data_IF_325036388472
#
_entry.id   IF_325036388472
#
_cell.length_a   1.000
_cell.length_b   1.000
_cell.length_c   1.000
_cell.angle_alpha   90.00
_cell.angle_beta   90.00
_cell.angle_gamma   90.00
#
_symmetry.space_group_name_H-M   'P 1'
#
loop_
_entity.id
_entity.type
_entity.pdbx_description
1 polymer ?
#
# COMPACT_ATOMS: atom_id res chain seq x y z
N UNK A 1 10.92 -11.99 -25.29
CA UNK A 1 9.54 -11.99 -25.97
C UNK A 1 8.90 -10.84 -25.27
N UNK A 2 8.21 -9.88 -25.81
CA UNK A 2 8.08 -8.33 -25.21
C UNK A 2 6.82 -8.76 -24.78
N UNK A 3 6.20 -8.60 -23.67
CA UNK A 3 5.01 -8.88 -23.46
C UNK A 3 4.16 -7.67 -23.27
N UNK A 4 3.35 -7.54 -24.77
CA UNK A 4 2.60 -6.36 -24.48
C UNK A 4 1.24 -6.10 -23.65
N UNK A 5 1.43 -5.01 -22.96
CA UNK A 5 0.39 -5.30 -21.80
C UNK A 5 -1.08 -5.46 -22.31
N UNK A 6 -2.13 -5.96 -21.61
CA UNK A 6 -3.21 -6.22 -22.13
C UNK A 6 -4.28 -5.12 -22.13
N UNK A 7 -4.34 -4.28 -23.28
CA UNK A 7 -4.81 -3.19 -23.70
C UNK A 7 -6.23 -3.73 -23.51
N UNK A 8 -7.13 -2.62 -23.02
CA UNK A 8 -8.63 -2.98 -23.03
C UNK A 8 -9.29 -2.87 -24.44
N UNK A 9 -10.73 -3.44 -24.94
CA UNK A 9 -11.26 -2.95 -26.01
C UNK A 9 -12.04 -1.57 -25.54
N UNK A 10 -11.61 -0.34 -26.69
CA UNK A 10 -12.87 0.73 -26.21
C UNK A 10 -13.71 1.16 -27.09
N UNK A 11 -14.73 -0.18 -27.45
CA UNK A 11 -15.80 0.21 -27.43
C UNK A 11 -16.78 -0.28 -26.44
N UNK A 12 -16.41 0.27 -25.38
CA UNK A 12 -16.85 -0.13 -24.12
C UNK A 12 -17.48 -1.47 -23.58
N UNK A 13 -16.52 -2.69 -23.92
CA UNK A 13 -16.79 -3.70 -23.49
C UNK A 13 -15.49 -4.22 -22.47
N UNK A 14 -15.46 -4.88 -21.30
CA UNK A 14 -14.37 -4.83 -20.27
C UNK A 14 -13.22 -6.14 -20.99
N UNK A 15 -13.64 -6.37 -21.85
CA UNK A 15 -12.91 -7.40 -22.34
C UNK A 15 -11.68 -7.03 -23.13
N UNK A 16 -9.95 -8.15 -22.74
CA UNK A 16 -9.27 -7.58 -23.28
C UNK A 16 -8.78 -7.81 -25.33
N UNK A 17 -8.33 -6.66 -25.54
CA UNK A 17 -8.39 -6.23 -26.77
C UNK A 17 -7.20 -7.59 -27.74
N UNK A 18 -7.43 -7.77 -28.60
CA UNK A 18 -6.39 -8.63 -29.28
C UNK A 18 -6.20 -8.44 -30.72
N UNK A 19 -6.53 -7.33 -31.33
CA UNK A 19 -7.13 -6.42 -32.45
C UNK A 19 -6.63 -4.94 -32.33
N UNK A 20 -5.88 -4.59 -33.71
CA UNK A 20 -6.13 -3.03 -33.53
C UNK A 20 -6.59 -2.71 -34.89
N UNK A 21 -7.46 -1.34 -34.67
CA UNK A 21 -7.77 -0.90 -36.23
C UNK A 21 -6.56 0.20 -36.85
N UNK A 22 -5.96 0.29 -37.76
CA UNK A 22 -5.28 1.12 -38.43
C UNK A 22 -6.29 2.70 -38.37
N UNK A 23 -6.95 2.39 -39.49
CA UNK A 23 -8.20 3.51 -39.54
C UNK A 23 -8.89 4.12 -38.68
N UNK A 24 -9.64 3.42 -37.13
CA UNK A 24 -9.97 4.15 -36.38
C UNK A 24 -8.63 4.42 -35.47
N UNK A 25 -7.72 4.23 -35.76
CA UNK A 25 -7.03 3.93 -34.68
C UNK A 25 -7.35 3.67 -32.89
N UNK A 26 -8.07 2.43 -32.82
CA UNK A 26 -8.77 1.82 -32.22
C UNK A 26 -8.00 0.28 -31.29
N UNK A 27 -8.45 0.21 -30.32
CA UNK A 27 -8.10 -1.65 -29.71
C UNK A 27 -9.67 -1.97 -29.46
N UNK A 28 -9.60 -3.11 -30.47
CA UNK A 28 -10.45 -3.92 -30.07
C UNK A 28 -10.59 -5.13 -29.56
N UNK A 29 -11.94 -6.15 -29.15
CA UNK A 29 -12.03 -7.33 -28.77
C UNK A 29 -12.50 -8.00 -30.15
N UNK A 30 -12.67 -9.36 -30.25
CA UNK A 30 -13.12 -10.15 -31.76
C UNK A 30 -14.30 -9.87 -31.92
N UNK A 31 -14.90 -10.21 -30.66
CA UNK A 31 -16.40 -9.53 -31.11
C UNK A 31 -17.22 -8.00 -31.09
N UNK A 32 -16.23 -7.15 -30.59
CA UNK A 32 -16.29 -5.89 -31.12
C UNK A 32 -15.98 -5.17 -32.03
N UNK A 33 -15.08 -6.25 -32.82
CA UNK A 33 -14.63 -6.47 -34.43
C UNK A 33 -15.92 -6.41 -35.19
N UNK A 34 -16.43 -7.88 -35.17
CA UNK A 34 -17.20 -8.59 -35.69
C UNK A 34 -18.58 -7.66 -35.74
N UNK A 35 -18.82 -7.74 -34.17
CA UNK A 35 -20.82 -7.13 -34.19
C UNK A 35 -20.93 -6.04 -34.08
N UNK A 36 -19.64 -4.62 -33.92
CA UNK A 36 -19.98 -3.64 -34.21
C UNK A 36 -19.27 -3.31 -35.56
N UNK A 37 -17.48 -2.83 -35.30
CA UNK A 37 -16.58 -2.58 -36.43
C UNK A 37 -17.20 -2.82 -37.77
N UNK A 38 -17.13 -4.24 -38.00
CA UNK A 38 -17.47 -4.79 -39.43
C UNK A 38 -18.49 -4.48 -39.43
N UNK A 39 -19.39 -4.28 -39.11
CA UNK A 39 -21.02 -4.36 -39.70
C UNK A 39 -21.06 -2.52 -39.71
N UNK A 40 -20.84 -1.67 -39.19
CA UNK A 40 -20.24 -0.53 -39.41
C UNK A 40 -20.21 -0.19 -40.54
N UNK A 41 -21.17 0.51 -41.95
CA UNK A 41 -20.70 0.79 -43.23
C UNK A 41 -19.53 1.80 -43.16
N UNK A 42 -18.68 2.63 -42.54
CA UNK A 42 -18.03 3.37 -42.46
C UNK A 42 -16.91 2.91 -42.03
N UNK A 43 -16.65 1.69 -41.48
CA UNK A 43 -15.58 1.31 -41.23
C UNK A 43 -15.08 -0.21 -41.55
N UNK A 44 -15.74 -0.55 -42.70
CA UNK A 44 -15.52 -1.86 -43.55
C UNK A 44 -14.76 -2.09 -44.40
N UNK A 45 -13.73 -0.68 -45.22
CA UNK A 45 -12.66 -0.85 -45.50
C UNK A 45 -11.63 -0.78 -44.90
N UNK A 46 -11.28 -0.52 -42.96
CA UNK A 46 -10.14 -0.33 -42.21
C UNK A 46 -9.52 -1.46 -42.17
N UNK A 47 -8.51 -1.44 -42.04
CA UNK A 47 -7.53 -2.68 -42.18
C UNK A 47 -7.42 -2.74 -40.56
N UNK A 48 -7.57 -3.99 -40.35
CA UNK A 48 -7.64 -4.59 -38.61
C UNK A 48 -6.44 -5.78 -38.82
N UNK A 49 -5.40 -5.29 -38.02
CA UNK A 49 -4.47 -6.16 -37.75
C UNK A 49 -4.29 -6.62 -36.20
N UNK A 50 -3.86 -7.85 -35.93
CA UNK A 50 -3.75 -8.91 -34.71
C UNK A 50 -2.05 -8.24 -33.90
N UNK A 51 -2.78 -7.67 -32.53
CA UNK A 51 -1.35 -6.80 -31.72
C UNK A 51 -0.51 -7.94 -31.56
N UNK A 52 -0.65 -9.24 -31.36
CA UNK A 52 0.31 -10.28 -30.86
C UNK A 52 0.86 -11.04 -31.90
N UNK A 53 0.54 -10.28 -33.18
CA UNK A 53 1.49 -10.84 -34.38
C UNK A 53 2.56 -9.82 -34.72
N UNK A 54 1.87 -8.55 -34.80
CA UNK A 54 2.66 -7.61 -35.53
C UNK A 54 3.41 -7.11 -34.41
N UNK A 55 2.91 -7.26 -33.01
CA UNK A 55 4.13 -6.70 -32.24
C UNK A 55 3.71 -5.43 -31.79
N UNK A 56 4.55 -4.28 -31.55
CA UNK A 56 5.11 -3.09 -31.38
C UNK A 56 4.81 -2.28 -32.70
N UNK A 57 5.08 -2.92 -33.84
CA UNK A 57 4.41 -1.86 -34.40
C UNK A 57 2.62 -1.77 -35.35
N UNK A 58 2.01 -1.67 -34.36
CA UNK A 58 0.39 -1.78 -34.28
C UNK A 58 0.20 -0.33 -34.39
N UNK A 59 0.75 0.95 -33.49
CA UNK A 59 0.54 2.31 -33.77
C UNK A 59 1.57 2.74 -35.09
N UNK A 60 0.87 4.00 -35.85
CA UNK A 60 1.76 4.89 -36.33
C UNK A 60 3.00 5.33 -35.34
N UNK A 61 3.92 5.77 -36.07
CA UNK A 61 4.55 6.47 -34.82
C UNK A 61 4.29 8.02 -34.89
N UNK A 62 4.21 8.31 -34.17
CA UNK A 62 4.12 9.47 -33.47
C UNK A 62 4.91 10.61 -34.43
N UNK A 63 4.44 11.47 -35.11
CA UNK A 63 4.73 12.71 -35.18
C UNK A 63 4.67 13.70 -35.20
N UNK A 64 5.88 15.13 -35.55
CA UNK A 64 5.61 16.52 -35.04
C UNK A 64 4.34 17.47 -35.06
N UNK A 65 3.30 17.33 -34.35
CA UNK A 65 2.41 18.33 -34.99
C UNK A 65 2.73 19.26 -35.65
N UNK A 66 3.66 19.98 -35.52
CA UNK A 66 4.08 21.53 -36.19
C UNK A 66 4.54 21.23 -37.69
N UNK A 67 5.81 20.02 -37.84
CA UNK A 67 6.15 20.09 -38.93
C UNK A 67 6.37 18.84 -39.71
N UNK A 68 5.43 18.16 -39.20
CA UNK A 68 4.57 16.91 -39.65
C UNK A 68 5.78 15.81 -40.03
N UNK A 69 7.17 16.32 -39.40
CA UNK A 69 8.39 15.04 -39.29
C UNK A 69 8.55 13.89 -38.04
N UNK A 70 9.27 13.38 -38.21
CA UNK A 70 9.03 12.18 -37.63
C UNK A 70 10.16 12.85 -35.94
N UNK A 71 9.86 12.64 -34.87
CA UNK A 71 10.42 12.90 -33.73
C UNK A 71 11.87 11.56 -34.25
N UNK A 72 13.10 12.45 -33.34
CA UNK A 72 14.31 12.11 -33.67
C UNK A 72 15.21 11.97 -32.48
N UNK A 73 14.73 13.49 -31.52
CA UNK A 73 15.34 13.98 -30.08
C UNK A 73 14.38 13.92 -28.95
N UNK A 74 15.16 13.77 -27.90
CA UNK A 74 14.29 14.12 -26.42
C UNK A 74 15.16 14.83 -25.87
N UNK A 75 14.31 16.05 -25.64
CA UNK A 75 14.45 17.15 -24.52
C UNK A 75 14.49 16.97 -23.50
N UNK A 76 15.75 16.93 -22.52
CA UNK A 76 15.80 16.68 -21.05
C UNK A 76 14.73 17.37 -20.27
N UNK A 77 15.44 19.13 -20.87
CA UNK A 77 14.64 19.81 -19.99
C UNK A 77 13.54 20.55 -19.74
N UNK A 78 12.86 19.91 -21.11
CA UNK A 78 11.39 19.78 -21.37
C UNK A 78 10.46 18.82 -21.53
N UNK A 79 11.24 17.56 -21.37
CA UNK A 79 10.25 16.36 -21.09
C UNK A 79 9.79 15.77 -22.00
N UNK A 80 10.08 16.51 -23.16
CA UNK A 80 9.09 15.84 -24.60
C UNK A 80 10.26 15.23 -25.93
N UNK A 81 9.50 14.90 -27.01
CA UNK A 81 9.84 14.47 -28.20
C UNK A 81 10.61 16.17 -28.88
N UNK A 82 11.09 15.59 -29.73
CA UNK A 82 11.34 17.07 -30.80
C UNK A 82 11.84 16.16 -32.10
N UNK A 83 11.67 16.78 -32.83
CA UNK A 83 12.14 16.68 -34.73
C UNK A 83 13.17 17.48 -34.78
N UNK A 84 13.42 17.42 -36.07
CA UNK A 84 15.12 18.41 -35.96
C UNK A 84 14.65 19.55 -36.77
N UNK A 85 13.85 20.02 -36.87
CA UNK A 85 12.97 21.13 -36.97
C UNK A 85 12.91 21.92 -35.67
N UNK A 86 12.38 21.46 -34.38
CA UNK A 86 12.16 21.87 -33.27
C UNK A 86 13.00 21.65 -31.93
N UNK A 87 14.27 21.02 -32.94
CA UNK A 87 15.68 21.04 -32.23
C UNK A 87 16.32 21.91 -32.90
N UNK A 88 16.25 22.96 -33.82
CA UNK A 88 17.20 23.90 -34.22
C UNK A 88 16.27 25.31 -33.99
N UNK A 89 14.78 25.27 -33.69
CA UNK A 89 14.06 25.98 -33.65
C UNK A 89 14.13 27.25 -31.74
N UNK A 90 12.68 26.06 -31.09
CA UNK A 90 12.09 25.85 -29.92
C UNK A 90 12.77 25.64 -29.04
N UNK A 91 13.84 24.22 -29.48
CA UNK A 91 14.61 23.87 -28.52
C UNK A 91 16.59 24.00 -28.95
N UNK A 92 16.96 24.89 -29.42
CA UNK A 92 18.13 25.20 -30.05
C UNK A 92 18.96 25.04 -28.84
N UNK A 93 18.59 26.01 -27.40
CA UNK A 93 19.89 25.98 -26.30
C UNK A 93 19.50 24.83 -25.60
N UNK A 94 18.65 23.89 -25.83
CA UNK A 94 18.14 22.81 -24.68
C UNK A 94 18.98 21.52 -25.22
N UNK A 95 19.22 20.83 -23.52
CA UNK A 95 19.75 19.70 -24.15
C UNK A 95 19.08 18.81 -24.52
N UNK A 96 19.37 18.06 -25.88
CA UNK A 96 18.54 16.95 -26.67
C UNK A 96 19.86 16.12 -26.77
N UNK A 97 19.12 14.89 -26.94
CA UNK A 97 20.42 13.64 -27.23
C UNK A 97 18.49 12.95 -28.19
N UNK A 98 19.36 11.57 -28.87
CA UNK A 98 18.64 11.02 -30.12
C UNK A 98 18.08 9.89 -28.90
N UNK A 99 16.83 9.50 -29.25
CA UNK A 99 15.91 9.07 -28.17
C UNK A 99 15.84 7.66 -27.99
N UNK A 100 16.32 7.39 -29.08
CA UNK A 100 16.67 5.47 -29.17
C UNK A 100 17.97 5.47 -27.88
N UNK A 101 18.38 6.46 -27.22
CA UNK A 101 19.85 6.43 -26.41
C UNK A 101 18.90 6.68 -25.06
N UNK A 102 17.98 8.02 -25.11
CA UNK A 102 17.29 8.11 -24.18
C UNK A 102 16.15 6.82 -23.99
N UNK A 103 15.64 6.40 -24.81
CA UNK A 103 14.61 5.62 -24.01
C UNK A 103 15.29 4.23 -23.65
N UNK A 104 16.33 3.55 -24.45
CA UNK A 104 17.17 2.51 -23.75
C UNK A 104 17.62 2.63 -22.55
N UNK A 105 18.41 4.26 -22.02
CA UNK A 105 18.47 4.44 -20.51
C UNK A 105 17.37 4.03 -19.83
N UNK A 106 16.51 4.62 -20.09
CA UNK A 106 15.33 4.62 -19.32
C UNK A 106 14.49 3.69 -19.52
N UNK A 107 14.42 2.59 -20.48
CA UNK A 107 13.88 1.47 -20.23
C UNK A 107 15.37 0.62 -18.87
N UNK A 108 16.13 0.42 -19.55
CA UNK A 108 17.28 -0.25 -18.31
C UNK A 108 16.52 0.44 -16.92
N UNK A 109 16.56 1.79 -16.66
CA UNK A 109 16.08 2.40 -14.90
C UNK A 109 14.50 1.58 -14.95
N UNK A 110 13.83 1.47 -15.46
CA UNK A 110 12.36 1.11 -15.40
C UNK A 110 12.86 -0.42 -15.10
N UNK A 111 13.55 -1.49 -15.78
CA UNK A 111 14.22 -2.48 -15.27
C UNK A 111 14.45 -3.06 -13.73
N UNK A 112 15.53 -2.25 -13.86
CA UNK A 112 15.97 -2.08 -12.02
C UNK A 112 14.78 -1.92 -11.25
N UNK A 113 14.25 -0.72 -11.42
CA UNK A 113 13.01 -0.61 -10.51
C UNK A 113 11.60 -1.59 -10.64
N UNK A 114 11.76 -2.53 -12.02
CA UNK A 114 10.90 -3.92 -11.74
C UNK A 114 11.86 -4.77 -10.86
N UNK A 115 12.64 -5.14 -11.06
CA UNK A 115 13.65 -5.98 -10.42
C UNK A 115 13.39 -5.72 -8.71
N UNK A 116 13.62 -4.31 -8.33
CA UNK A 116 13.57 -4.05 -6.82
C UNK A 116 12.10 -4.30 -6.24
N UNK A 117 11.38 -3.91 -7.08
CA UNK A 117 10.02 -4.12 -6.53
C UNK A 117 9.91 -5.59 -6.53
N UNK A 118 10.05 -6.39 -7.46
CA UNK A 118 9.62 -7.21 -7.24
C UNK A 118 10.72 -8.66 -6.13
N UNK A 119 11.76 -8.24 -5.79
CA UNK A 119 12.27 -8.03 -4.49
C UNK A 119 11.67 -7.99 -3.19
N UNK A 120 11.12 -6.65 -3.12
CA UNK A 120 10.38 -6.25 -2.34
C UNK A 120 8.91 -6.85 -1.52
N UNK A 121 8.37 -7.29 -2.87
CA UNK A 121 7.37 -8.10 -2.79
C UNK A 121 7.20 -9.00 -2.20
N UNK A 122 8.35 -10.02 -3.12
CA UNK A 122 8.39 -11.44 -2.51
C UNK A 122 9.06 -11.21 -1.16
N UNK A 123 10.16 -10.04 -0.20
CA UNK A 123 10.24 -9.92 0.94
C UNK A 123 9.22 -9.34 2.05
N UNK A 124 8.48 -8.78 1.54
CA UNK A 124 6.44 -8.28 2.51
C UNK A 124 5.85 -9.89 2.27
N UNK A 125 5.85 -10.66 1.05
CA UNK A 125 5.15 -12.10 1.08
C UNK A 125 5.99 -13.05 2.23
N UNK A 126 7.02 -12.95 2.42
CA UNK A 126 7.72 -13.79 3.21
C UNK A 126 7.44 -13.48 4.47
N UNK A 127 7.44 -12.54 4.89
CA UNK A 127 7.33 -11.53 6.29
C UNK A 127 6.05 -11.53 6.73
N UNK A 128 4.84 -11.80 5.50
CA UNK A 128 3.66 -11.82 6.18
C UNK A 128 3.46 -13.58 6.72
N UNK A 129 4.00 -14.40 5.20
CA UNK A 129 4.12 -15.75 5.78
C UNK A 129 4.69 -16.11 7.55
N UNK A 130 5.57 -15.54 7.98
CA UNK A 130 6.16 -15.62 9.08
C UNK A 130 5.06 -15.28 10.13
N UNK A 131 4.52 -14.11 9.81
CA UNK A 131 3.97 -13.88 10.80
C UNK A 131 2.54 -14.95 11.58
N UNK A 132 1.52 -14.80 10.18
CA UNK A 132 0.80 -16.01 9.99
C UNK A 132 0.83 -17.16 10.23
N UNK A 133 2.66 -17.50 10.48
CA UNK A 133 2.47 -18.70 11.14
C UNK A 133 3.29 -18.99 12.12
N UNK A 134 4.55 -18.78 12.03
CA UNK A 134 5.47 -18.37 13.30
C UNK A 134 4.97 -17.80 14.50
N UNK A 135 4.72 -16.26 14.45
CA UNK A 135 4.29 -15.70 15.42
C UNK A 135 2.69 -16.11 16.24
N UNK A 136 1.77 -16.42 15.46
CA UNK A 136 0.26 -17.32 15.48
C UNK A 136 0.68 -18.39 16.23
N UNK A 137 1.68 -18.90 15.48
CA UNK A 137 1.85 -20.69 16.25
C UNK A 137 2.57 -20.22 17.67
N UNK A 138 3.85 -19.72 17.82
CA UNK A 138 4.34 -19.09 19.54
C UNK A 138 2.86 -18.82 19.91
N UNK A 139 2.72 -17.67 20.04
CA UNK A 139 1.73 -16.65 20.91
C UNK A 139 0.67 -18.00 20.94
N UNK A 140 0.14 -18.93 20.40
CA UNK A 140 -0.96 -19.91 20.64
C UNK A 140 -0.32 -20.77 22.00
N UNK A 141 1.24 -21.33 21.29
CA UNK A 141 1.23 -22.44 22.42
C UNK A 141 2.06 -21.46 23.70
N UNK A 142 2.35 -20.54 24.16
CA UNK A 142 2.69 -19.43 24.77
C UNK A 142 1.72 -19.97 25.86
N UNK A 143 0.40 -19.17 25.56
CA UNK A 143 -0.92 -18.96 26.11
C UNK A 143 -1.13 -20.61 26.68
N UNK A 144 -1.39 -21.81 25.78
CA UNK A 144 -1.25 -22.91 26.08
C UNK A 144 -0.82 -23.09 27.53
N UNK A 145 1.05 -23.05 27.14
CA UNK A 145 1.42 -23.37 27.89
C UNK A 145 1.29 -22.66 29.45
N UNK A 146 1.08 -21.18 29.92
CA UNK A 146 0.21 -20.33 30.78
C UNK A 146 -0.87 -20.54 31.70
N UNK A 147 -1.80 -21.47 30.65
CA UNK A 147 -3.10 -21.75 30.95
C UNK A 147 -2.94 -23.22 32.20
N UNK A 148 -1.71 -24.09 31.18
CA UNK A 148 -1.74 -25.77 31.67
C UNK A 148 -0.87 -24.72 33.23
N UNK A 149 0.07 -24.13 33.12
CA UNK A 149 0.83 -23.66 34.68
C UNK A 149 -0.02 -23.60 35.43
N UNK A 150 -0.67 -22.61 35.29
CA UNK A 150 -2.33 -22.57 36.36
C UNK A 150 -2.86 -23.39 36.33
N UNK A 151 -3.40 -24.56 35.80
CA UNK A 151 -4.09 -25.21 36.03
C UNK A 151 -3.43 -26.61 36.97
N UNK A 152 -1.98 -26.95 37.01
CA UNK A 152 -0.89 -27.54 37.28
C UNK A 152 -0.90 -26.92 38.97
N UNK A 153 -0.72 -25.39 39.22
CA UNK A 153 -0.80 -24.68 40.79
C UNK A 153 -2.07 -25.09 40.91
N UNK A 154 -3.28 -25.09 40.35
CA UNK A 154 -4.62 -25.11 41.02
C UNK A 154 -4.36 -26.77 41.47
N UNK A 155 -4.40 -27.54 40.76
CA UNK A 155 -3.94 -28.73 41.14
C UNK A 155 -3.11 -29.57 42.53
N UNK A 156 -1.54 -28.55 42.26
CA UNK A 156 -0.96 -28.75 43.69
C UNK A 156 -1.57 -28.31 44.53
N UNK A 157 -2.45 -27.46 44.66
CA UNK A 157 -2.82 -26.77 46.06
C UNK A 157 -3.88 -27.48 46.23
N UNK A 158 -4.93 -28.20 45.46
CA UNK A 158 -6.03 -29.04 45.72
C UNK A 158 -5.46 -30.28 46.42
N UNK A 159 -4.03 -30.67 46.05
CA UNK A 159 -3.78 -32.07 46.82
C UNK A 159 -3.45 -31.41 48.03
N UNK A 160 -2.60 -30.31 48.05
CA UNK A 160 -2.16 -29.66 49.79
C UNK A 160 -3.48 -29.88 50.42
N UNK A 161 -4.23 -28.94 49.70
CA UNK A 161 -5.67 -29.05 50.48
C UNK A 161 -6.24 -30.53 51.35
N UNK A 162 -6.45 -31.26 50.42
CA UNK A 162 -7.74 -32.43 50.26
C UNK A 162 -6.34 -33.51 51.11
N UNK A 163 -4.88 -33.60 51.85
CA UNK A 163 -3.85 -33.87 52.19
C UNK A 163 -4.01 -33.94 53.61
N UNK A 164 -4.07 -32.55 53.90
CA UNK A 164 -4.41 -31.97 54.82
C UNK A 164 -5.53 -32.13 55.73
N UNK A 165 -6.70 -32.21 54.76
CA UNK A 165 -8.18 -32.84 55.44
C UNK A 165 -8.01 -33.84 55.95
N UNK A 166 -7.35 -34.80 55.39
CA UNK A 166 -7.04 -36.32 55.64
C UNK A 166 -6.06 -36.93 56.90
N UNK A 167 -5.15 -35.99 57.59
CA UNK A 167 -4.54 -35.82 58.33
C UNK A 167 -5.20 -35.79 60.18
N UNK A 168 -6.17 -34.69 59.86
CA UNK A 168 -6.88 -34.66 60.92
C UNK A 168 -8.02 -35.36 61.23
N UNK A 169 -8.61 -36.11 59.96
CA UNK A 169 -9.67 -37.38 60.18
C UNK A 169 -9.04 -38.60 60.37
N UNK A 170 -8.12 -38.75 60.09
CA UNK A 170 -7.43 -39.90 60.62
C UNK A 170 -6.95 -39.92 62.05
N UNK A 171 -6.46 -38.92 62.66
CA UNK A 171 -5.73 -38.60 63.81
C UNK A 171 -7.12 -38.70 64.65
N UNK A 172 -8.17 -37.94 64.24
CA UNK A 172 -9.37 -37.73 65.13
C UNK A 172 -9.90 -39.22 65.30
N UNK A 173 -10.18 -40.01 64.28
CA UNK A 173 -10.58 -41.60 63.99
C UNK A 173 -9.27 -42.64 64.72
N UNK A 174 -8.00 -42.54 64.80
CA UNK A 174 -7.56 -42.85 65.53
C UNK A 174 -7.52 -42.88 67.28
N UNK A 175 -7.82 -41.85 67.69
CA UNK A 175 -7.89 -41.28 69.08
C UNK A 175 -9.09 -41.70 69.35
N UNK A 176 -10.44 -41.75 68.50
CA UNK A 176 -11.79 -42.99 69.21
C UNK A 176 -11.50 -44.15 69.39
N UNK A 177 -10.85 -44.74 68.26
CA UNK A 177 -10.49 -45.86 68.70
C UNK A 177 -9.58 -46.53 69.58
N UNK A 178 -8.71 -45.76 70.05
CA UNK A 178 -7.82 -45.50 71.13
C UNK A 178 -8.68 -45.80 72.46
N UNK A 179 -9.29 -44.28 72.57
CA UNK A 179 -10.34 -44.29 74.19
C UNK A 179 -11.66 -45.30 73.96
N UNK A 180 -12.28 -45.93 72.73
CA UNK A 180 -12.96 -46.89 72.65
C UNK A 180 -12.20 -48.04 73.10
N UNK A 181 -11.11 -48.38 72.95
CA UNK A 181 -10.90 -49.24 73.52
C UNK A 181 -10.29 -49.71 75.21
N UNK A 182 -9.78 -48.39 75.59
CA UNK A 182 -9.50 -48.10 76.98
C UNK A 182 -10.95 -47.93 78.06
N UNK A 183 -12.09 -47.32 77.58
CA UNK A 183 -13.28 -47.80 77.92
C UNK A 183 -14.00 -48.98 78.02
N UNK A 184 -13.26 -49.77 76.86
CA UNK A 184 -13.63 -51.17 76.72
C UNK A 184 -12.91 -51.87 77.69
N UNK A 185 -11.60 -51.69 78.10
CA UNK A 185 -10.80 -52.57 78.95
C UNK A 185 -11.76 -52.12 79.98
N UNK A 186 -11.80 -50.93 80.46
CA UNK A 186 -12.69 -50.56 82.06
C UNK A 186 -13.90 -51.01 82.36
N UNK A 187 -14.47 -51.26 81.28
CA UNK A 187 -16.08 -51.80 81.31
C UNK A 187 -15.76 -53.43 81.36
N UNK A 188 -14.91 -53.88 80.76
CA UNK A 188 -14.58 -55.08 81.26
C UNK A 188 -13.95 -55.70 82.59
N UNK A 189 -13.13 -55.14 82.91
CA UNK A 189 -13.17 -54.99 84.82
C UNK A 189 -14.06 -54.63 85.30
N UNK A 190 -14.40 -53.88 85.51
CA UNK A 190 -15.84 -53.39 86.29
C UNK A 190 -16.67 -54.66 86.23
N UNK A 191 -17.31 -55.22 85.06
CA UNK A 191 -17.84 -56.43 84.87
C UNK A 191 -17.49 -57.40 85.26
N UNK A 192 -15.82 -58.11 85.22
CA UNK A 192 -15.85 -59.25 85.89
C UNK A 192 -15.58 -58.83 87.21
N UNK A 193 -15.56 -57.61 87.82
CA UNK A 193 -15.96 -58.19 89.40
C UNK A 193 -16.93 -57.81 89.92
N UNK A 194 -18.10 -57.28 89.43
CA UNK A 194 -19.18 -56.97 89.67
C UNK A 194 -20.26 -58.55 89.10
N UNK A 195 -19.28 -59.57 88.61
CA UNK A 195 -19.96 -60.78 88.62
C UNK A 195 -19.38 -61.40 89.30
N UNK A 196 -17.79 -61.87 89.80
CA UNK A 196 -17.74 -62.04 90.65
C UNK A 196 -18.29 -61.47 91.71
N UNK A 197 -18.38 -60.81 92.15
CA UNK A 197 -19.40 -60.42 93.88
C UNK A 197 -20.64 -61.10 93.68
N UNK A 198 -21.52 -60.51 92.48
CA UNK A 198 -22.50 -60.99 92.70
C UNK A 198 -22.67 -62.79 92.48
N UNK A 199 -22.09 -63.48 92.29
CA UNK A 199 -21.67 -64.84 92.23
C UNK A 199 -22.19 -65.41 93.91
N UNK A 200 -20.75 -64.31 94.64
CA UNK A 200 -20.18 -64.51 95.64
C UNK A 200 -22.06 -64.37 96.95
N UNK A 201 -22.50 -62.88 96.36
CA UNK A 201 -23.42 -62.57 97.31
C UNK A 201 -24.58 -64.05 96.77
N UNK A 202 -24.63 -64.51 95.82
CA UNK A 202 -26.05 -65.39 95.36
C UNK A 202 -25.56 -66.74 96.08
N UNK A 203 -23.99 -66.76 96.15
CA UNK A 203 -23.74 -68.24 97.65
C UNK A 203 -23.86 -68.38 98.72
N UNK A 204 -23.67 -66.47 99.27
CA UNK A 204 -24.34 -66.43 100.29
C UNK A 204 -25.72 -66.38 100.95
N UNK A 205 -26.12 -66.15 99.83
CA UNK A 205 -27.88 -65.86 99.86
C UNK A 205 -29.00 -67.55 99.93
N UNK A 206 -27.89 -68.56 98.97
CA UNK A 206 -28.41 -69.91 98.53
C UNK A 206 -27.68 -70.31 100.63
N UNK A 207 -26.76 -70.10 100.65
CA UNK A 207 -25.89 -70.54 101.78
C UNK A 207 -27.42 -70.48 103.19
N UNK A 208 -27.54 -69.17 103.21
CA UNK A 208 -28.88 -68.44 104.23
C UNK A 208 -30.23 -69.18 104.27
N UNK A 209 -30.56 -70.20 103.19
CA UNK A 209 -31.61 -71.04 102.88
C UNK A 209 -31.38 -72.49 103.06
N UNK A 210 -30.62 -72.97 103.23
CA UNK A 210 -29.74 -73.89 104.21
C UNK A 210 -30.71 -74.27 104.99
N UNK A 211 -31.12 -75.80 105.62
CA UNK A 211 -31.58 -75.56 106.80
C UNK A 211 -31.04 -76.90 107.55
N UNK A 212 -29.95 -77.66 106.88
CA UNK A 212 -28.98 -78.29 107.82
C UNK A 212 -28.18 -77.62 108.78
N UNK A 213 -27.80 -77.75 109.88
CA UNK A 213 -27.06 -76.45 110.54
C UNK A 213 -25.83 -77.38 110.65
N UNK A 214 -25.43 -78.38 110.16
CA UNK A 214 -23.95 -79.23 109.77
C UNK A 214 -23.71 -78.88 108.42
N UNK A 215 -23.94 -78.70 107.30
CA UNK A 215 -24.10 -78.00 106.03
C UNK A 215 -23.85 -76.44 105.91
N UNK A 216 -24.47 -75.99 106.67
CA UNK A 216 -24.62 -74.71 106.66
C UNK A 216 -22.92 -74.10 106.99
N UNK A 217 -22.65 -75.06 108.16
CA UNK A 217 -20.85 -74.69 108.97
C UNK A 217 -19.99 -75.34 108.16
N UNK A 218 -20.50 -75.69 107.40
CA UNK A 218 -19.44 -76.42 106.24
C UNK A 218 -18.95 -75.32 105.41
N UNK A 219 -19.98 -75.22 104.40
CA UNK A 219 -20.02 -73.86 103.58
C UNK A 219 -19.68 -72.26 104.19
N UNK A 220 -19.77 -72.23 105.40
CA UNK A 220 -19.64 -71.30 105.90
C UNK A 220 -18.41 -70.94 105.95
N UNK A 221 -17.97 -71.97 106.45
CA UNK A 221 -16.25 -72.26 106.52
C UNK A 221 -15.45 -71.71 105.27
N UNK A 222 -16.03 -72.82 104.66
CA UNK A 222 -15.50 -72.44 103.04
C UNK A 222 -15.45 -71.08 102.18
N UNK A 223 -16.61 -70.90 102.61
CA UNK A 223 -17.09 -69.11 102.12
C UNK A 223 -16.08 -68.05 103.08
N UNK A 224 -16.10 -68.34 103.73
CA UNK A 224 -15.40 -67.25 105.10
C UNK A 224 -13.65 -66.84 104.94
N UNK A 225 -13.17 -67.95 104.08
CA UNK A 225 -12.01 -67.64 103.70
C UNK A 225 -12.11 -66.58 102.08
N UNK A 226 -12.74 -66.61 101.62
CA UNK A 226 -12.92 -65.74 100.11
C UNK A 226 -13.42 -64.42 100.95
N UNK A 227 -13.93 -63.82 101.69
CA UNK A 227 -14.34 -63.32 102.47
C UNK A 227 -13.47 -61.85 102.90
N UNK A 228 -12.62 -62.39 103.28
CA UNK A 228 -10.93 -61.68 103.96
C UNK A 228 -9.56 -61.28 102.86
N UNK A 229 -10.11 -61.67 101.54
CA UNK A 229 -9.06 -61.18 100.53
C UNK A 229 -9.56 -59.27 99.82
N UNK A 230 -10.57 -58.50 100.41
CA UNK A 230 -11.14 -57.64 99.97
C UNK A 230 -11.76 -56.60 100.57
N UNK A 231 -11.15 -56.46 101.39
CA UNK A 231 -11.11 -54.90 102.45
C UNK A 231 -10.07 -53.36 101.86
N UNK A 232 -9.02 -54.11 101.05
CA UNK A 232 -8.04 -53.43 100.39
C UNK A 232 -9.00 -52.57 99.46
N UNK A 233 -9.52 -51.40 99.01
CA UNK A 233 -9.64 -50.44 98.66
C UNK A 233 -8.33 -50.06 97.39
N UNK A 234 -8.76 -51.18 96.20
CA UNK A 234 -8.03 -51.22 95.44
C UNK A 234 -7.63 -49.77 94.10
N UNK A 235 -7.53 -48.83 94.22
CA UNK A 235 -7.50 -47.50 93.39
C UNK A 235 -8.81 -47.37 92.72
N UNK A 236 -9.43 -46.59 92.34
CA UNK A 236 -10.40 -46.40 91.79
C UNK A 236 -9.97 -46.25 90.02
N UNK A 237 -9.89 -46.71 89.39
CA UNK A 237 -9.66 -46.50 87.86
C UNK A 237 -10.50 -45.48 87.12
N UNK A 238 -11.31 -45.19 87.76
CA UNK A 238 -12.22 -44.12 87.42
C UNK A 238 -11.54 -42.24 88.03
N UNK A 239 -10.21 -42.62 89.04
CA UNK A 239 -9.74 -41.05 89.57
C UNK A 239 -9.22 -40.42 88.75
N UNK A 240 -10.11 -39.26 88.18
CA UNK A 240 -9.75 -38.17 87.42
C UNK A 240 -8.76 -38.76 85.70
N UNK A 241 -9.52 -38.32 84.64
CA UNK A 241 -9.40 -38.25 83.47
C UNK A 241 -7.73 -37.52 83.14
N UNK A 242 -6.63 -38.43 82.86
CA UNK A 242 -5.59 -37.63 82.48
C UNK A 242 -5.54 -36.86 81.53
N UNK A 243 -5.99 -35.63 81.43
CA UNK A 243 -5.65 -34.22 80.48
C UNK A 243 -4.68 -35.07 79.56
N UNK A 244 -4.82 -36.09 78.86
CA UNK A 244 -3.46 -35.77 77.59
C UNK A 244 -3.50 -34.35 77.12
N UNK A 245 -2.13 -33.86 77.50
CA UNK A 245 -1.89 -32.30 77.05
C UNK A 245 -2.64 -31.88 75.91
N UNK A 246 -3.94 -31.54 75.62
CA UNK A 246 -4.40 -30.98 74.58
C UNK A 246 -3.78 -30.71 73.37
N UNK A 247 -4.21 -31.93 72.79
CA UNK A 247 -3.38 -31.58 71.32
C UNK A 247 -3.39 -30.53 70.62
N UNK A 248 -1.89 -29.98 70.76
CA UNK A 248 -1.67 -28.44 70.75
C UNK A 248 -1.81 -28.26 68.95
N UNK A 249 -3.23 -28.68 68.57
CA UNK A 249 -3.48 -28.47 67.24
C UNK A 249 -3.28 -27.05 67.06
N UNK A 250 -3.66 -26.26 67.74
CA UNK A 250 -3.30 -24.68 67.39
C UNK A 250 -1.70 -24.61 66.66
N UNK A 251 -1.20 -25.11 67.54
CA UNK A 251 0.32 -24.87 67.41
C UNK A 251 0.79 -26.04 65.78
N UNK A 252 0.42 -26.90 65.26
CA UNK A 252 0.49 -27.69 64.22
C UNK A 252 0.27 -26.93 63.06
N UNK A 253 -1.45 -26.59 63.40
CA UNK A 253 -1.87 -26.06 62.49
C UNK A 253 -1.36 -24.28 62.16
N UNK A 254 -1.35 -23.65 63.03
CA UNK A 254 -0.15 -22.92 62.98
C UNK A 254 1.53 -22.46 61.66
N UNK A 255 1.92 -23.24 62.23
CA UNK A 255 3.18 -23.58 61.54
C UNK A 255 2.98 -24.09 59.93
N UNK A 256 1.80 -25.07 59.44
CA UNK A 256 1.52 -25.34 58.28
C UNK A 256 0.90 -23.93 57.60
N UNK A 257 0.18 -23.36 58.46
CA UNK A 257 -0.66 -22.18 57.47
C UNK A 257 0.73 -21.02 57.39
N UNK A 258 1.62 -21.01 58.34
CA UNK A 258 2.99 -19.98 58.12
C UNK A 258 3.63 -20.50 56.70
N UNK A 259 3.79 -21.93 56.77
CA UNK A 259 4.43 -22.64 55.38
C UNK A 259 3.56 -22.42 54.36
N UNK A 260 2.65 -22.72 54.24
CA UNK A 260 1.28 -22.47 52.87
C UNK A 260 1.11 -20.98 52.21
N UNK A 261 1.55 -19.98 53.45
CA UNK A 261 1.21 -18.62 53.17
C UNK A 261 2.64 -17.80 52.69
N UNK A 262 3.54 -18.62 53.14
CA UNK A 262 5.02 -18.12 52.73
C UNK A 262 5.28 -18.95 51.36
N UNK A 263 4.78 -19.86 51.00
CA UNK A 263 4.79 -20.81 49.40
C UNK A 263 4.13 -19.95 48.79
N UNK A 264 2.63 -19.16 49.47
CA UNK A 264 1.97 -18.12 48.35
C UNK A 264 2.16 -17.38 48.01
N UNK A 265 2.40 -16.54 48.93
CA UNK A 265 3.38 -15.27 48.69
C UNK A 265 4.69 -15.23 48.25
N UNK A 266 5.54 -15.91 48.12
CA UNK A 266 6.45 -16.81 46.94
C UNK A 266 5.98 -16.31 45.49
N UNK A 267 5.15 -17.49 44.96
CA UNK A 267 4.42 -17.73 43.95
C UNK A 267 3.74 -16.35 43.43
N UNK A 268 3.26 -15.30 44.68
CA UNK A 268 2.20 -14.65 44.07
C UNK A 268 3.20 -13.50 43.76
N UNK A 269 4.59 -12.95 44.14
CA UNK A 269 5.34 -12.19 44.28
C UNK A 269 6.37 -12.67 42.59
N UNK A 270 6.20 -14.05 42.69
CA UNK A 270 6.74 -14.28 41.07
C UNK A 270 5.72 -13.83 40.30
N UNK A 271 4.34 -14.03 40.65
CA UNK A 271 3.44 -13.79 39.09
C UNK A 271 3.69 -12.21 39.02
N UNK A 272 3.28 -11.24 40.50
CA UNK A 272 3.70 -10.14 40.30
C UNK A 272 4.89 -9.77 39.15
N UNK A 273 5.86 -9.88 39.64
CA UNK A 273 7.30 -9.37 38.34
C UNK A 273 7.29 -9.89 36.95
N UNK A 274 6.06 -11.06 36.87
CA UNK A 274 6.17 -11.08 35.74
C UNK A 274 5.19 -10.60 34.90
N UNK A 275 4.28 -10.11 35.68
CA UNK A 275 3.10 -9.01 35.14
C UNK A 275 3.62 -7.70 34.77
N UNK A 276 4.63 -6.92 35.74
CA UNK A 276 5.35 -6.08 36.00
C UNK A 276 6.36 -5.86 34.51
N UNK A 277 7.11 -7.28 33.98
CA UNK A 277 7.78 -7.38 33.56
C UNK A 277 7.19 -7.07 31.70
N UNK A 278 5.83 -7.53 31.87
CA UNK A 278 4.92 -7.81 30.66
C UNK A 278 4.77 -6.32 30.13
N UNK A 279 3.96 -5.67 31.11
CA UNK A 279 3.26 -4.47 31.58
C UNK A 279 4.72 -3.51 30.88
N UNK A 280 6.06 -3.37 31.33
CA UNK A 280 7.10 -2.83 30.61
C UNK A 280 7.07 -3.39 29.29
N UNK A 281 7.05 -4.35 28.85
CA UNK A 281 7.44 -4.80 27.36
C UNK A 281 6.08 -4.38 26.45
N UNK A 282 4.67 -4.02 26.74
CA UNK A 282 3.53 -3.39 26.26
C UNK A 282 3.66 -2.38 26.09
N UNK A 283 4.38 -1.36 26.96
CA UNK A 283 4.70 0.04 27.07
C UNK A 283 5.71 -0.04 25.47
N UNK A 284 6.70 -0.32 26.03
CA UNK A 284 7.91 -0.49 24.87
C UNK A 284 7.13 -0.92 23.43
N UNK A 285 6.31 -2.33 23.20
CA UNK A 285 5.55 -2.31 22.11
C UNK A 285 4.65 -1.17 21.81
N UNK A 286 3.90 -0.44 22.75
CA UNK A 286 3.39 0.56 22.10
C UNK A 286 4.18 1.96 21.49
N UNK A 287 4.84 2.06 22.12
CA UNK A 287 6.08 3.34 21.79
C UNK A 287 6.43 2.91 20.30
N UNK A 288 6.98 2.08 19.84
CA UNK A 288 7.28 1.81 18.91
C UNK A 288 6.48 1.51 17.82
N UNK A 289 4.84 0.73 17.74
CA UNK A 289 3.79 1.54 17.10
C UNK A 289 3.95 2.57 16.37
N UNK A 290 3.81 3.11 17.83
CA UNK A 290 3.68 4.93 17.43
C UNK A 290 4.67 5.50 16.43
N UNK A 291 5.77 5.38 16.56
CA UNK A 291 6.74 5.65 15.58
C UNK A 291 6.16 5.06 14.20
N UNK A 292 5.66 3.97 14.17
CA UNK A 292 5.84 3.40 12.83
C UNK A 292 4.70 3.93 12.36
N UNK A 293 3.15 3.84 12.94
CA UNK A 293 2.52 4.85 12.88
C UNK A 293 2.87 6.33 12.04
N UNK A 294 3.74 7.01 12.84
CA UNK A 294 4.16 8.85 12.32
C UNK A 294 4.79 8.60 10.91
N UNK A 295 5.85 7.43 11.07
CA UNK A 295 6.51 7.22 10.15
C UNK A 295 5.47 6.97 8.13
N UNK A 296 4.36 6.34 8.72
CA UNK A 296 3.48 6.02 7.44
C UNK A 296 2.88 7.36 7.45
N UNK A 297 2.19 7.71 8.41
CA UNK A 297 1.56 9.33 7.90
C UNK A 297 2.24 9.75 7.36
N UNK A 298 4.25 10.11 7.56
CA UNK A 298 4.55 10.92 6.66
C UNK A 298 4.82 10.21 5.46
N UNK A 299 4.76 8.65 5.28
CA UNK A 299 4.93 8.49 3.66
C UNK A 299 3.43 8.83 2.86
N UNK A 300 2.37 9.20 4.09
CA UNK A 300 1.02 8.94 3.19
C UNK A 300 0.87 10.82 2.63
N UNK A 301 1.60 11.40 3.47
CA UNK A 301 1.58 12.75 2.78
C UNK A 301 2.47 12.87 1.62
N UNK A 302 3.93 12.81 2.01
CA UNK A 302 4.45 12.30 0.48
C UNK A 302 3.60 11.73 -0.45
N UNK A 303 3.05 10.92 -0.38
CA UNK A 303 2.41 10.27 -1.22
C UNK A 303 1.05 10.94 -2.22
N UNK A 304 0.03 11.73 -1.21
CA UNK A 304 -0.77 12.85 -1.47
C UNK A 304 0.28 14.19 -2.63
N UNK A 305 1.30 14.61 -1.83
CA UNK A 305 2.08 15.49 -2.83
C UNK A 305 2.23 15.31 -3.91
N UNK A 306 2.51 14.01 -3.85
CA UNK A 306 2.99 13.29 -5.16
C UNK A 306 1.72 12.96 -6.20
N UNK A 307 0.84 12.91 -6.01
CA UNK A 307 -0.09 12.88 -6.81
C UNK A 307 -0.80 14.49 -7.19
N UNK A 308 -0.65 14.95 -6.55
CA UNK A 308 -0.87 16.98 -6.33
C UNK A 308 -0.15 17.04 -7.94
N UNK A 309 1.12 16.79 -7.86
CA UNK A 309 2.03 17.22 -8.84
C UNK A 309 2.19 16.55 -9.82
N UNK A 310 1.67 15.26 -9.99
CA UNK A 310 1.18 14.95 -11.41
C UNK A 310 -0.16 15.18 -11.97
N UNK A 311 -1.18 15.78 -11.22
CA UNK A 311 -2.44 15.92 -11.54
C UNK A 311 -1.72 17.51 -12.40
N UNK A 312 -0.83 18.48 -11.66
CA UNK A 312 -0.34 19.81 -11.91
C UNK A 312 0.45 19.77 -13.59
N UNK A 313 1.71 18.67 -13.37
CA UNK A 313 2.30 18.53 -14.62
C UNK A 313 1.62 17.85 -15.66
N UNK A 314 0.06 17.05 -16.30
CA UNK A 314 -0.83 16.87 -16.46
C UNK A 314 -1.32 18.02 -17.33
N UNK A 315 -1.74 18.90 -16.26
CA UNK A 315 -2.58 20.32 -16.69
C UNK A 315 -1.72 21.03 -17.34
N UNK A 316 -0.01 21.05 -17.13
CA UNK A 316 0.30 21.54 -17.76
C UNK A 316 0.82 21.65 -18.93
N UNK A 317 0.75 19.59 -19.84
CA UNK A 317 0.73 19.22 -20.54
C UNK A 317 -0.45 19.74 -21.59
N UNK A 318 -1.48 19.56 -20.77
CA UNK A 318 -2.60 20.00 -21.85
C UNK A 318 -3.00 21.41 -22.39
N UNK A 319 -2.27 22.50 -21.08
CA UNK A 319 -1.93 23.84 -21.97
C UNK A 319 -1.10 23.91 -22.97
N UNK A 320 0.16 22.89 -22.62
CA UNK A 320 1.41 22.79 -23.87
C UNK A 320 0.52 22.58 -24.89
N UNK A 321 0.01 21.25 -25.20
CA UNK A 321 -0.78 21.27 -26.21
C UNK A 321 -1.84 22.50 -27.12
N UNK A 322 -2.82 22.94 -26.30
CA UNK A 322 -3.26 24.26 -26.31
C UNK A 322 -2.52 25.00 -27.21
N UNK A 323 -1.28 25.59 -26.28
CA UNK A 323 -0.56 26.46 -27.04
C UNK A 323 0.26 26.00 -27.89
N UNK A 324 0.19 25.24 -28.30
CA UNK A 324 1.18 24.29 -29.89
C UNK A 324 0.25 24.54 -30.57
N UNK A 325 -1.07 24.06 -30.52
CA UNK A 325 -2.63 24.39 -31.50
C UNK A 325 -2.60 25.61 -32.07
N UNK A 326 -2.28 26.74 -30.91
CA UNK A 326 -3.36 28.17 -31.28
C UNK A 326 -1.80 28.64 -31.90
N UNK A 327 -0.46 28.19 -31.98
CA UNK A 327 0.66 28.34 -32.59
C UNK A 327 0.63 28.31 -34.31
N UNK A 328 -0.18 27.03 -34.47
CA UNK A 328 0.11 26.31 -35.41
C UNK A 328 -0.74 27.11 -36.29
N UNK A 329 -2.47 27.55 -35.78
CA UNK A 329 -3.16 28.29 -36.70
C UNK A 329 -2.41 29.03 -37.08
N UNK A 330 -2.09 30.22 -35.82
CA UNK A 330 -1.42 31.68 -36.01
C UNK A 330 -0.47 31.65 -37.62
N UNK A 331 0.45 30.67 -37.27
CA UNK A 331 1.33 30.45 -38.55
C UNK A 331 0.84 30.32 -40.06
N UNK A 332 -0.13 29.54 -39.69
CA UNK A 332 -1.00 28.46 -41.19
C UNK A 332 -1.89 30.45 -41.31
N UNK A 333 -2.49 31.02 -40.96
CA UNK A 333 -3.14 32.32 -41.87
C UNK A 333 -2.02 33.27 -41.77
N UNK A 334 -0.75 33.17 -41.31
CA UNK A 334 0.38 34.09 -41.78
C UNK A 334 0.76 34.16 -42.66
N UNK A 335 1.24 32.38 -42.95
CA UNK A 335 1.24 32.26 -44.34
C UNK A 335 0.40 32.69 -45.73
N UNK A 336 -0.97 31.97 -45.28
CA UNK A 336 -1.75 32.54 -46.12
C UNK A 336 -1.62 33.83 -46.66
N UNK A 337 -1.81 34.31 -45.36
CA UNK A 337 -1.21 36.23 -45.83
C UNK A 337 -0.11 36.41 -47.10
N UNK A 338 1.43 36.07 -46.40
CA UNK A 338 2.20 35.88 -47.09
C UNK A 338 2.37 35.87 -48.86
N UNK A 339 1.40 34.61 -49.00
CA UNK A 339 1.20 33.91 -50.15
C UNK A 339 0.02 35.28 -51.24
N UNK A 340 -0.86 35.82 -50.31
CA UNK A 340 -1.65 36.53 -51.21
C UNK A 340 -0.95 37.96 -51.59
N UNK A 341 0.27 38.26 -50.37
CA UNK A 341 1.09 39.52 -50.86
C UNK A 341 2.00 39.43 -51.99
N UNK A 342 1.94 38.14 -51.82
CA UNK A 342 3.52 37.62 -53.00
C UNK A 342 2.67 37.38 -54.79
N UNK A 343 1.39 37.22 -54.46
CA UNK A 343 0.63 36.77 -56.06
C UNK A 343 0.17 38.39 -56.24
N UNK A 344 -0.30 39.92 -55.13
CA UNK A 344 -0.44 40.61 -55.30
C UNK A 344 1.12 41.35 -55.88
N UNK A 345 2.25 41.24 -55.56
CA UNK A 345 3.47 41.30 -56.25
C UNK A 345 4.16 41.21 -57.13
N UNK A 346 3.70 39.55 -57.79
CA UNK A 346 3.69 39.18 -58.89
C UNK A 346 3.04 39.79 -59.92
N UNK A 347 1.58 40.65 -59.45
CA UNK A 347 0.82 41.23 -60.90
C UNK A 347 1.24 42.07 -60.71
N UNK A 348 1.73 43.03 -60.03
CA UNK A 348 2.21 44.65 -59.85
C UNK A 348 3.33 44.14 -60.51
N UNK A 349 4.72 43.15 -60.42
CA UNK A 349 5.75 43.35 -61.82
C UNK A 349 5.19 42.97 -63.01
N UNK A 350 4.09 42.14 -63.33
CA UNK A 350 3.58 42.03 -64.78
C UNK A 350 3.16 43.51 -65.21
N UNK A 351 2.49 44.35 -64.35
CA UNK A 351 1.94 45.69 -65.15
C UNK A 351 2.51 45.92 -65.06
N UNK A 352 4.07 46.49 -64.08
CA UNK A 352 4.38 47.31 -64.37
C UNK A 352 5.52 46.71 -65.98
N UNK A 353 5.83 45.30 -65.95
CA UNK A 353 6.46 45.42 -67.45
C UNK A 353 5.74 45.25 -68.77
N UNK A 354 4.50 45.52 -68.48
CA UNK A 354 3.14 46.13 -69.42
C UNK A 354 3.60 47.25 -69.37
N UNK A 355 3.57 48.59 -68.63
CA UNK A 355 4.08 49.75 -68.54
C UNK A 355 5.52 50.47 -69.30
N UNK A 356 6.02 49.28 -69.19
CA UNK A 356 8.02 49.58 -69.80
C UNK A 356 7.68 49.21 -71.25
N UNK A 357 7.12 48.61 -71.42
CA UNK A 357 7.08 47.59 -72.96
C UNK A 357 5.58 49.03 -73.75
N UNK A 358 5.01 49.72 -73.19
CA UNK A 358 4.02 50.63 -73.60
C UNK A 358 4.86 52.18 -73.90
N UNK A 359 5.89 52.37 -72.92
CA UNK A 359 6.77 53.63 -72.78
C UNK A 359 7.46 53.45 -73.49
N UNK A 360 8.28 52.24 -74.21
CA UNK A 360 8.75 52.20 -75.41
C UNK A 360 8.51 52.53 -76.61
N UNK A 361 7.10 52.20 -76.69
CA UNK A 361 6.72 51.95 -78.36
C UNK A 361 6.30 53.34 -78.20
N UNK A 362 6.25 54.41 -76.98
CA UNK A 362 5.91 55.75 -77.14
C UNK A 362 7.26 56.75 -77.15
N UNK A 363 8.35 56.22 -76.84
CA UNK A 363 10.06 56.13 -77.41
C UNK A 363 10.19 56.36 -78.50
N UNK A 364 9.64 54.96 -79.08
CA UNK A 364 10.17 54.89 -80.96
C UNK A 364 9.26 55.66 -81.79
N UNK A 365 7.59 56.28 -81.40
CA UNK A 365 6.87 57.11 -81.86
C UNK A 365 7.61 58.23 -82.05
N UNK A 366 8.03 59.18 -80.24
CA UNK A 366 8.78 60.08 -80.82
C UNK A 366 9.70 60.12 -81.54
N UNK A 367 10.65 59.23 -81.79
CA UNK A 367 11.39 59.25 -82.22
C UNK A 367 11.63 59.40 -83.65
N UNK A 368 10.36 58.65 -84.14
CA UNK A 368 10.02 58.61 -85.94
C UNK A 368 9.25 60.32 -85.94
N UNK A 369 8.56 60.74 -85.08
CA UNK A 369 8.14 62.46 -85.12
C UNK A 369 9.16 63.49 -84.84
N UNK A 370 10.67 62.97 -84.06
CA UNK A 370 11.42 63.86 -84.13
C UNK A 370 12.32 63.80 -85.92
N UNK A 371 12.52 62.90 -86.44
CA UNK A 371 12.89 62.54 -87.32
C UNK A 371 12.07 63.01 -88.41
N UNK A 372 10.97 63.63 -88.52
CA UNK A 372 10.21 63.88 -89.25
C UNK A 372 10.39 66.11 -89.21
N UNK A 373 10.11 65.77 -88.40
CA UNK A 373 10.65 67.60 -87.80
C UNK A 373 11.89 68.01 -87.99
N UNK A 374 12.52 66.63 -88.24
CA UNK A 374 13.92 67.39 -88.69
C UNK A 374 13.95 67.40 -90.13
N UNK A 375 13.30 66.79 -90.81
CA UNK A 375 12.90 66.39 -92.74
C UNK A 375 12.06 68.13 -92.94
N UNK A 376 11.37 68.73 -92.05
CA UNK A 376 10.81 69.86 -92.38
C UNK A 376 11.55 71.07 -91.83
N UNK A 377 12.28 70.74 -91.01
CA UNK A 377 13.39 72.13 -90.66
C UNK A 377 14.32 72.24 -92.05
N UNK A 378 14.77 71.30 -92.43
CA UNK A 378 15.55 71.06 -93.51
C UNK A 378 14.95 71.40 -95.04
N UNK A 379 13.74 71.77 -95.27
CA UNK A 379 12.81 71.44 -96.33
C UNK A 379 12.49 73.44 -95.98
N UNK A 380 12.20 73.71 -94.73
CA UNK A 380 12.01 75.38 -94.12
C UNK A 380 12.87 76.30 -95.22
N UNK A 381 14.42 75.56 -94.55
CA UNK A 381 15.76 76.25 -94.64
C UNK A 381 15.94 76.50 -96.43
N UNK A 382 15.20 75.31 -96.95
CA UNK A 382 15.28 75.24 -98.66
C UNK A 382 14.50 76.15 -98.90
N UNK A 383 13.12 76.34 -98.49
CA UNK A 383 12.83 77.35 -98.88
C UNK A 383 12.33 78.96 -98.97
N UNK A 384 13.69 79.42 -97.01
CA UNK A 384 14.09 80.39 -96.94
C UNK A 384 15.03 80.89 -97.57
N UNK A 385 16.16 79.64 -98.79
CA UNK A 385 16.78 79.61 -99.39
C UNK A 385 16.11 80.58 -100.73
N UNK A 386 15.45 79.68 -101.18
CA UNK A 386 14.44 79.80 -102.64
C UNK A 386 13.88 81.65 -102.39
N UNK A 387 13.13 81.32 -101.19
CA UNK A 387 12.92 82.93 -101.11
C UNK A 387 13.69 84.35 -101.58
N UNK A 388 14.83 83.81 -100.61
CA UNK A 388 16.05 84.92 -100.90
C UNK A 388 16.77 85.28 -102.26
N UNK A 389 16.93 83.65 -103.19
CA UNK A 389 17.18 83.84 -104.54
C UNK A 389 16.06 84.28 -105.22
N UNK A 390 15.01 84.37 -105.11
CA UNK A 390 13.94 84.75 -105.65
C UNK A 390 13.84 86.39 -105.07
N UNK A 391 13.87 86.60 -104.31
CA UNK A 391 14.23 88.48 -103.94
C UNK A 391 15.40 88.99 -104.50
N UNK A 392 16.27 87.86 -104.57
CA UNK A 392 17.43 88.55 -105.33
C UNK A 392 17.50 89.00 -106.75
N UNK A 393 16.42 87.76 -107.65
CA UNK A 393 16.18 87.71 -108.64
C UNK A 393 15.35 88.94 -109.13
N UNK A 394 14.30 89.23 -108.57
CA UNK A 394 13.35 90.31 -108.48
C UNK A 394 14.07 91.73 -108.70
N UNK A 395 15.32 91.60 -107.38
CA UNK A 395 16.08 92.83 -107.25
C UNK A 395 16.72 93.02 -108.71
N UNK A 396 17.47 92.04 -109.23
CA UNK A 396 17.99 92.37 -110.86
C UNK A 396 17.29 92.44 -111.37
N UNK A 397 16.20 92.05 -111.84
CA UNK A 397 15.31 92.15 -113.05
C UNK A 397 14.68 93.82 -112.77
N UNK A 398 14.34 94.53 -111.23
CA UNK A 398 14.40 95.93 -111.26
C UNK A 398 15.50 97.12 -111.25
N UNK A 399 16.76 96.40 -111.50
CA UNK A 399 18.22 96.84 -112.07
C UNK A 399 18.05 96.59 -113.49
N UNK A 400 17.60 95.86 -114.04
CA UNK A 400 17.27 95.87 -115.29
C UNK A 400 16.59 96.96 -116.18
N UNK A 401 15.49 96.89 -115.20
CA UNK A 401 14.11 97.74 -115.94
C UNK A 401 14.75 99.64 -115.28
N UNK A 402 15.49 99.52 -114.37
CA UNK A 402 16.24 100.98 -114.60
C UNK A 402 17.75 101.22 -115.11
N UNK A 403 17.71 100.16 -115.86
CA UNK A 403 18.99 100.39 -116.89
C UNK A 403 18.63 100.44 -117.98
N UNK A 404 17.02 100.10 -118.02
CA UNK A 404 16.27 100.12 -119.76
C UNK A 404 15.70 101.47 -119.84
N UNK A 405 15.93 102.74 -119.11
CA UNK A 405 14.98 103.19 -118.99
C UNK A 405 15.63 104.91 -118.73
N UNK A 406 17.52 104.44 -118.75
CA UNK A 406 18.83 105.70 -118.92
C UNK A 406 19.13 105.67 -119.99
N UNK A 407 18.39 104.99 -121.26
CA UNK A 407 19.17 105.81 -122.25
C UNK A 407 18.11 107.23 -122.43
#
# INVERSE_FOLDING_TARGET
>A
MAQIAAQKCEFSCDKVAVLYCKGCGQFLCIECRQNVHDKVRQFKDHEVVDIHKEGNRVRPNPVCETHNNQFLYYCSKCECLTCAECMTSSHNEHKTEKIKIVADARRQNVNQIIEQLKTKVETVKKKLETIDTEHSIQIKSDCESYVKTVEDTVNDLHTIVDRHKLIPMTTASDFKIIENEDLGRKRAFFRSRHDETADRLLKFENLLLEKHDSFFLTEWKALQTDVKMNDEETDDPLAAPRRLDSFNQKKLTKSVIDEIDEKFQMKLQEHENKLIKLEKDKIKLKEAIKVKEDEIGKLSKLSIELKEMKIQVSELGNKNEKLNTEIKERKEQEFLRLQEHENKLNKLEKDKTKLKEAIKVKEDEIEKISKLLQGLNVKEKMIKGLQEENSKLTTECKQREIKAFSQ
#
